data_IF_512675821985
#
_entry.id   IF_512675821985
#
_cell.length_a   1.000
_cell.length_b   1.000
_cell.length_c   1.000
_cell.angle_alpha   90.00
_cell.angle_beta   90.00
_cell.angle_gamma   90.00
#
_symmetry.space_group_name_H-M   'P 1'
#
loop_
_entity.id
_entity.type
_entity.pdbx_description
1 polymer ?
#
# COMPACT_ATOMS: atom_id res chain seq x y z
N UNK A 1 25.61 25.74 28.63
CA UNK A 1 25.37 25.67 26.84
C UNK A 1 25.08 24.15 26.13
N UNK A 2 24.31 23.79 25.55
CA UNK A 2 24.23 22.65 24.87
C UNK A 2 25.61 22.78 23.87
N UNK A 3 26.66 21.64 23.48
CA UNK A 3 27.76 21.61 22.79
C UNK A 3 27.36 22.41 20.75
N UNK A 4 27.48 23.46 20.39
CA UNK A 4 27.16 23.93 19.12
C UNK A 4 27.89 22.90 17.71
N UNK A 5 28.69 21.83 18.93
CA UNK A 5 29.42 21.13 17.58
C UNK A 5 28.83 19.46 17.52
N UNK A 6 27.74 19.12 18.73
CA UNK A 6 26.51 18.37 18.28
C UNK A 6 25.47 18.90 18.03
N UNK A 7 25.23 20.03 18.09
CA UNK A 7 24.09 20.45 16.60
C UNK A 7 24.39 20.46 15.78
N UNK A 8 25.56 21.05 15.36
CA UNK A 8 25.35 20.86 13.80
C UNK A 8 26.37 19.49 13.22
N UNK A 9 26.72 18.45 13.80
CA UNK A 9 26.77 16.80 13.62
C UNK A 9 25.38 16.51 13.30
N UNK A 10 24.32 16.82 14.18
CA UNK A 10 22.71 16.04 14.16
C UNK A 10 21.90 16.85 13.09
N UNK A 11 22.79 18.28 12.50
CA UNK A 11 21.63 18.91 11.38
C UNK A 11 23.06 18.17 10.28
N UNK A 12 23.75 17.61 10.08
CA UNK A 12 24.27 17.74 8.86
C UNK A 12 24.37 15.43 8.29
N UNK A 13 24.32 15.07 9.54
CA UNK A 13 24.36 14.17 9.74
C UNK A 13 22.56 12.71 9.58
N UNK A 14 21.99 13.72 11.04
CA UNK A 14 20.59 13.12 11.13
C UNK A 14 19.39 13.78 10.87
N UNK A 15 19.23 14.65 10.59
CA UNK A 15 18.31 15.48 10.10
C UNK A 15 18.11 15.22 8.61
N UNK A 16 18.75 14.83 7.28
CA UNK A 16 18.75 14.63 6.07
C UNK A 16 18.09 13.22 6.41
N UNK A 17 18.06 12.18 6.97
CA UNK A 17 17.87 10.88 6.84
C UNK A 17 16.63 10.67 7.63
N UNK A 18 16.26 11.41 8.47
CA UNK A 18 14.78 11.78 9.59
C UNK A 18 14.22 12.67 8.22
N UNK A 19 14.52 13.28 7.48
CA UNK A 19 13.96 14.16 6.67
C UNK A 19 13.08 12.46 5.43
N UNK A 20 14.01 12.16 4.88
CA UNK A 20 13.88 10.94 3.93
C UNK A 20 12.96 10.10 4.36
N UNK A 21 13.43 9.70 5.78
CA UNK A 21 12.43 8.33 6.13
C UNK A 21 11.08 9.19 6.38
N UNK A 22 11.31 10.19 7.01
CA UNK A 22 9.56 10.86 7.02
C UNK A 22 9.02 10.79 6.00
N UNK A 23 9.07 11.48 4.89
CA UNK A 23 9.02 11.89 3.72
C UNK A 23 8.24 10.67 2.89
N UNK A 24 9.30 9.13 3.23
CA UNK A 24 8.63 8.25 2.58
C UNK A 24 8.22 7.74 2.94
N UNK A 25 7.62 7.86 3.83
CA UNK A 25 6.75 7.13 5.14
C UNK A 25 5.26 7.50 4.90
N UNK A 26 5.41 9.37 4.61
CA UNK A 26 4.54 9.64 4.25
C UNK A 26 3.64 9.57 2.99
N UNK A 27 4.69 9.67 1.46
CA UNK A 27 4.15 8.99 0.44
C UNK A 27 3.80 7.56 0.47
N UNK A 28 4.14 6.41 0.83
CA UNK A 28 3.81 5.48 0.84
C UNK A 28 1.78 5.38 1.66
N UNK A 29 2.12 6.22 2.54
CA UNK A 29 0.70 6.03 3.21
C UNK A 29 -0.47 7.20 2.65
N UNK A 30 -0.06 7.79 2.11
CA UNK A 30 -0.51 8.73 1.04
C UNK A 30 -1.11 7.95 -0.25
N UNK A 31 -0.30 6.75 -0.64
CA UNK A 31 -0.50 5.55 -1.85
C UNK A 31 -1.35 4.90 -1.06
N UNK A 32 -0.70 4.47 -0.13
CA UNK A 32 -1.70 2.62 0.81
C UNK A 32 -3.60 3.59 0.49
N UNK A 33 -3.31 4.99 0.94
CA UNK A 33 -4.63 5.28 1.28
C UNK A 33 -5.33 5.65 0.12
N UNK A 34 -4.87 5.61 -1.44
CA UNK A 34 -5.29 6.09 -2.63
C UNK A 34 -5.04 7.55 -2.94
N UNK A 35 -4.64 7.86 -2.20
CA UNK A 35 -4.63 9.56 -2.59
C UNK A 35 -3.54 9.88 -3.09
N UNK A 36 -4.10 10.62 -4.48
CA UNK A 36 -3.54 11.86 -5.21
C UNK A 36 -3.22 12.66 -4.81
N UNK A 37 -2.13 13.23 -5.55
CA UNK A 37 -1.95 14.90 -5.16
C UNK A 37 -3.18 15.80 -5.06
N UNK A 38 -4.10 15.58 -5.84
CA UNK A 38 -5.27 16.38 -6.29
C UNK A 38 -6.02 16.26 -4.96
N UNK A 39 -6.54 14.79 -4.69
CA UNK A 39 -7.09 14.77 -3.89
C UNK A 39 -7.00 14.87 -2.32
N UNK A 40 -5.50 14.83 -1.94
CA UNK A 40 -4.80 15.25 -0.64
C UNK A 40 -4.91 16.73 -0.75
N UNK A 41 -4.51 17.62 -1.83
CA UNK A 41 -4.79 19.24 -1.59
C UNK A 41 -6.25 19.16 -1.28
N UNK A 42 -7.73 18.79 -1.77
CA UNK A 42 -9.12 18.86 -1.48
C UNK A 42 -8.76 18.44 -0.12
N UNK A 43 -8.43 17.69 0.41
CA UNK A 43 -8.55 16.79 1.89
C UNK A 43 -7.88 18.14 2.55
N UNK A 44 -6.12 18.66 2.74
CA UNK A 44 -5.79 19.59 3.38
C UNK A 44 -6.72 20.99 3.64
N UNK A 45 -7.20 21.71 2.04
CA UNK A 45 -8.04 22.68 1.95
C UNK A 45 -9.16 22.63 3.11
N UNK A 46 -9.65 21.53 3.12
CA UNK A 46 -10.80 21.32 3.79
C UNK A 46 -10.40 21.15 5.74
N UNK A 47 -9.16 20.95 5.53
CA UNK A 47 -8.78 21.03 7.33
C UNK A 47 -9.39 21.96 8.33
N UNK A 48 -9.66 22.09 8.86
CA UNK A 48 -10.25 23.21 10.56
C UNK A 48 -8.82 24.16 10.71
N UNK A 49 -8.00 22.78 11.16
CA UNK A 49 -6.67 23.56 11.43
C UNK A 49 -5.14 23.48 9.80
N UNK A 50 -4.49 24.65 10.34
CA UNK A 50 -3.31 24.56 9.56
C UNK A 50 -2.37 23.01 10.47
N UNK A 51 -1.93 22.39 9.09
CA UNK A 51 -1.27 21.07 9.11
C UNK A 51 0.42 21.07 8.85
N UNK A 52 1.11 21.69 8.99
CA UNK A 52 2.62 22.49 8.36
C UNK A 52 3.24 20.86 7.83
N UNK A 53 3.31 19.88 9.08
CA UNK A 53 3.63 19.00 8.33
C UNK A 53 3.22 18.06 7.03
N UNK A 54 1.79 18.41 7.14
CA UNK A 54 1.10 17.48 6.06
C UNK A 54 1.28 18.22 4.87
N UNK A 55 1.55 19.66 4.84
CA UNK A 55 2.12 20.73 3.49
C UNK A 55 3.24 20.33 3.28
N UNK A 56 4.58 20.01 3.94
CA UNK A 56 5.33 20.19 3.62
C UNK A 56 5.33 18.47 2.92
N UNK A 57 4.56 17.50 3.33
CA UNK A 57 4.50 16.17 2.88
C UNK A 57 3.72 16.16 1.69
N UNK A 58 2.85 16.92 1.17
CA UNK A 58 2.37 17.42 0.69
C UNK A 58 3.02 17.85 -1.04
N UNK A 59 3.55 18.88 -0.79
CA UNK A 59 4.29 19.53 -1.71
C UNK A 59 5.92 18.38 -2.22
N UNK A 60 5.99 17.84 -1.70
CA UNK A 60 7.47 16.72 -1.86
C UNK A 60 6.46 15.86 -2.51
N UNK A 61 5.39 14.79 -2.09
CA UNK A 61 4.45 13.84 -3.08
C UNK A 61 4.13 14.72 -4.21
N UNK A 62 3.82 15.77 -4.31
CA UNK A 62 3.03 16.73 -5.57
C UNK A 62 4.15 16.78 -6.79
N UNK A 63 5.64 17.43 -6.37
CA UNK A 63 6.85 17.41 -6.89
C UNK A 63 7.53 15.87 -7.45
N UNK A 64 7.40 15.01 -6.16
CA UNK A 64 7.98 13.56 -6.43
C UNK A 64 6.99 13.01 -7.90
N UNK A 65 5.27 13.28 -7.61
CA UNK A 65 4.50 12.30 -8.66
C UNK A 65 4.77 13.09 -10.36
N UNK A 66 5.02 14.28 -10.38
CA UNK A 66 5.13 15.24 -11.23
C UNK A 66 6.28 15.15 -12.04
N UNK A 67 7.29 14.79 -11.27
CA UNK A 67 8.83 14.01 -11.68
C UNK A 67 8.72 12.68 -12.54
N UNK A 68 7.83 12.21 -11.63
CA UNK A 68 7.64 10.60 -12.21
C UNK A 68 6.70 10.65 -13.71
N UNK A 69 5.95 11.80 -13.82
CA UNK A 69 4.69 11.96 -15.14
C UNK A 69 5.71 12.09 -15.96
N UNK A 70 6.75 13.17 -15.69
CA UNK A 70 7.37 13.77 -16.41
C UNK A 70 8.01 13.18 -17.15
N UNK A 71 9.07 11.74 -16.54
CA UNK A 71 9.79 10.92 -17.37
C UNK A 71 8.88 9.62 -17.87
N UNK A 72 7.51 9.73 -18.06
CA UNK A 72 6.98 8.41 -18.68
C UNK A 72 7.25 7.28 -17.40
N UNK A 73 7.04 7.80 -15.96
CA UNK A 73 7.55 6.56 -15.05
C UNK A 73 6.46 6.15 -14.52
N UNK A 74 6.27 5.40 -13.59
CA UNK A 74 5.58 4.58 -12.44
C UNK A 74 6.58 3.68 -11.49
N UNK A 75 5.71 4.07 -10.31
CA UNK A 75 6.57 3.58 -9.36
C UNK A 75 5.81 2.18 -8.88
N UNK A 76 6.22 1.38 -7.90
CA UNK A 76 5.53 -0.06 -7.12
C UNK A 76 4.10 0.25 -7.30
N UNK A 77 4.31 1.74 -5.58
CA UNK A 77 2.82 1.75 -5.57
C UNK A 77 1.95 2.07 -6.16
N UNK A 78 2.51 2.92 -7.39
CA UNK A 78 1.62 3.58 -8.03
C UNK A 78 0.91 2.33 -9.33
N UNK A 79 1.61 1.30 -9.91
CA UNK A 79 1.47 0.31 -10.39
C UNK A 79 0.06 -0.50 -9.58
N UNK A 80 0.10 -1.03 -8.03
CA UNK A 80 -0.90 -1.29 -7.71
C UNK A 80 -1.95 -0.44 -7.41
N UNK A 81 -2.06 0.86 -6.95
CA UNK A 81 -3.07 1.90 -7.13
C UNK A 81 -3.75 1.64 -8.43
N UNK A 82 -2.80 2.26 -9.48
CA UNK A 82 -3.78 2.15 -10.92
C UNK A 82 -4.10 0.68 -11.26
N UNK A 83 -3.37 -0.56 -10.58
CA UNK A 83 -4.50 -1.89 -10.80
C UNK A 83 -6.00 -1.81 -10.25
N UNK A 84 -5.70 -1.79 -9.07
CA UNK A 84 -7.06 -1.80 -8.03
C UNK A 84 -8.16 -0.53 -8.72
N UNK A 85 -7.42 0.57 -9.20
CA UNK A 85 -8.68 1.93 -9.66
C UNK A 85 -9.27 1.34 -11.14
N UNK A 86 -7.99 0.41 -11.53
CA UNK A 86 -8.78 -0.33 -13.12
C UNK A 86 -9.82 -1.51 -13.00
N UNK A 87 -9.60 -2.12 -12.13
CA UNK A 87 -10.24 -3.31 -11.67
C UNK A 87 -11.50 -2.90 -10.90
N UNK A 88 -11.87 -1.56 -10.25
CA UNK A 88 -12.71 -1.07 -9.67
C UNK A 88 -13.66 -0.41 -10.82
N UNK A 89 -13.49 -0.02 -11.77
CA UNK A 89 -13.89 1.22 -12.84
C UNK A 89 -13.96 0.26 -14.47
N UNK A 90 -14.06 -0.76 -14.58
CA UNK A 90 -13.55 -1.66 -16.03
C UNK A 90 -14.13 -3.07 -15.52
N UNK A 91 -15.44 -3.48 -14.81
CA UNK A 91 -16.57 -4.95 -14.83
C UNK A 91 -16.07 -5.79 -15.82
N UNK A 92 -16.26 -5.29 -17.20
CA UNK A 92 -15.65 -5.83 -18.03
C UNK A 92 -14.36 -6.95 -18.15
N UNK A 93 -13.21 -6.22 -17.98
CA UNK A 93 -11.65 -6.23 -17.77
C UNK A 93 -11.73 -7.09 -16.18
N UNK A 94 -12.77 -6.64 -15.50
CA UNK A 94 -12.34 -7.85 -14.12
C UNK A 94 -12.53 -9.01 -14.43
N UNK A 95 -13.92 -9.22 -15.13
CA UNK A 95 -14.20 -11.19 -15.91
C UNK A 95 -13.78 -11.61 -16.17
N UNK A 96 -13.41 -10.61 -17.53
CA UNK A 96 -11.55 -11.63 -18.40
C UNK A 96 -10.45 -11.76 -17.28
N UNK A 97 -10.24 -11.67 -16.52
CA UNK A 97 -9.22 -11.75 -15.59
C UNK A 97 -9.56 -12.42 -14.75
N UNK A 98 -11.02 -12.57 -14.09
CA UNK A 98 -11.30 -13.62 -13.51
C UNK A 98 -11.82 -15.06 -14.01
N UNK A 99 -11.90 -14.98 -15.39
CA UNK A 99 -11.81 -15.89 -15.83
C UNK A 99 -11.05 -16.70 -16.30
N UNK A 100 -9.68 -15.33 -16.66
CA UNK A 100 -8.31 -15.97 -16.94
C UNK A 100 -7.32 -16.98 -15.96
N UNK A 101 -7.78 -16.37 -14.18
CA UNK A 101 -7.22 -16.51 -13.43
C UNK A 101 -8.18 -17.80 -12.16
N UNK A 102 -8.64 -18.55 -12.86
CA UNK A 102 -9.59 -19.16 -11.77
C UNK A 102 -9.41 -19.59 -10.27
N UNK A 103 -7.72 -19.80 -10.00
CA UNK A 103 -7.26 -19.95 -8.83
C UNK A 103 -6.49 -18.91 -8.64
N UNK A 104 -6.03 -18.35 -7.53
CA UNK A 104 -4.82 -17.04 -7.14
C UNK A 104 -4.36 -17.54 -5.84
N UNK A 105 -3.14 -18.00 -5.67
CA UNK A 105 -2.47 -18.42 -4.49
C UNK A 105 -1.51 -16.95 -4.65
N UNK A 106 -1.83 -16.69 -2.97
CA UNK A 106 -1.10 -15.42 -2.49
C UNK A 106 0.26 -16.45 -1.43
N UNK A 107 1.20 -16.13 -1.85
CA UNK A 107 2.30 -16.37 -1.02
C UNK A 107 2.67 -15.05 0.52
N UNK A 108 3.20 -14.98 1.88
CA UNK A 108 3.26 -14.31 2.42
C UNK A 108 2.48 -12.91 2.77
N UNK A 109 0.86 -13.64 2.65
CA UNK A 109 -0.09 -12.94 2.99
C UNK A 109 -0.58 -11.97 4.13
N UNK A 110 0.46 -12.21 5.43
CA UNK A 110 0.86 -11.69 6.28
C UNK A 110 1.27 -10.00 6.24
N UNK A 111 2.17 -9.90 5.06
CA UNK A 111 2.76 -9.21 4.38
C UNK A 111 2.30 -7.74 3.18
N UNK A 112 1.14 -8.43 2.80
CA UNK A 112 0.20 -7.40 1.85
C UNK A 112 0.00 -6.42 2.29
N UNK A 113 -0.01 -5.16 1.75
CA UNK A 113 -0.86 -4.12 1.45
C UNK A 113 -2.38 -3.92 1.66
N UNK A 114 -3.12 -3.25 2.24
CA UNK A 114 -4.81 -2.99 2.18
C UNK A 114 -5.19 -3.23 0.66
N UNK A 115 -4.33 -2.59 -0.48
CA UNK A 115 -4.89 -2.14 -1.64
C UNK A 115 -4.51 -3.70 -2.16
N UNK A 116 -3.58 -4.59 -1.96
CA UNK A 116 -3.22 -5.51 -2.39
C UNK A 116 -4.37 -6.79 -1.99
N UNK A 117 -4.74 -6.55 -0.59
CA UNK A 117 -5.57 -7.57 -0.46
C UNK A 117 -6.94 -7.38 -1.32
N UNK A 118 -6.92 -5.99 -1.58
CA UNK A 118 -8.41 -5.54 -2.04
C UNK A 118 -8.46 -6.22 -3.80
N UNK A 119 -7.38 -5.96 -4.67
CA UNK A 119 -7.23 -6.40 -5.47
C UNK A 119 -7.61 -7.95 -5.51
N UNK A 120 -7.01 -8.98 -4.47
CA UNK A 120 -7.72 -10.04 -4.46
C UNK A 120 -8.53 -10.35 -4.04
N UNK A 121 -9.41 -9.57 -3.14
CA UNK A 121 -10.61 -9.58 -3.11
C UNK A 121 -11.85 -9.39 -4.44
N UNK A 122 -11.36 -8.40 -5.00
CA UNK A 122 -12.07 -8.41 -6.15
C UNK A 122 -11.67 -9.50 -7.23
N UNK A 123 -10.54 -9.77 -7.72
CA UNK A 123 -10.35 -10.82 -8.49
C UNK A 123 -11.13 -12.29 -8.03
N UNK A 124 -10.96 -12.73 -6.51
CA UNK A 124 -11.54 -14.09 -6.01
C UNK A 124 -12.98 -13.90 -6.29
N UNK A 125 -13.65 -12.69 -6.53
CA UNK A 125 -15.31 -12.29 -6.56
C UNK A 125 -15.87 -11.94 -5.53
N UNK A 126 -15.60 -11.33 -4.65
CA UNK A 126 -15.31 -11.24 -2.93
C UNK A 126 -15.97 -12.07 -2.08
N UNK A 127 -15.10 -13.23 -2.39
CA UNK A 127 -15.35 -14.27 -1.33
C UNK A 127 -14.07 -14.31 -0.57
N UNK A 128 -12.88 -13.39 -0.19
CA UNK A 128 -11.92 -13.11 0.92
C UNK A 128 -12.49 -12.63 2.14
N UNK A 129 -13.45 -13.48 2.80
CA UNK A 129 -14.00 -13.22 4.14
C UNK A 129 -13.95 -14.09 5.07
N UNK A 130 -13.23 -13.98 5.65
CA UNK A 130 -13.32 -14.82 7.54
C UNK A 130 -14.14 -16.35 7.63
N UNK A 131 -13.36 -17.31 7.18
CA UNK A 131 -14.00 -18.86 7.98
C UNK A 131 -15.20 -19.22 7.98
N UNK A 132 -15.76 -19.63 6.76
CA UNK A 132 -16.69 -20.40 6.30
C UNK A 132 -16.10 -20.93 5.28
N UNK A 133 -16.26 -22.97 5.85
CA UNK A 133 -15.30 -23.96 4.87
C UNK A 133 -15.51 -24.26 3.25
N UNK A 134 -14.90 -23.52 2.22
CA UNK A 134 -14.69 -23.97 0.77
C UNK A 134 -14.33 -22.64 0.34
N UNK A 135 -13.19 -22.56 0.82
CA UNK A 135 -12.24 -21.07 -0.07
C UNK A 135 -11.13 -21.78 -1.34
N UNK A 136 -11.26 -21.42 -2.09
CA UNK A 136 -10.70 -21.87 -3.70
C UNK A 136 -9.31 -21.02 -3.73
N UNK A 137 -8.70 -20.71 -2.45
CA UNK A 137 -7.24 -20.46 -2.23
C UNK A 137 -6.64 -20.86 -1.23
N UNK A 138 -5.92 -21.59 -1.72
CA UNK A 138 -5.00 -22.46 -0.42
C UNK A 138 -4.00 -22.22 -0.10
N UNK A 139 -3.73 -21.71 1.25
CA UNK A 139 -2.70 -20.57 1.85
C UNK A 139 -1.68 -22.15 2.27
N UNK A 140 -0.25 -22.10 2.21
CA UNK A 140 0.83 -22.96 2.24
C UNK A 140 1.08 -23.13 3.87
N UNK A 141 0.67 -22.49 4.21
CA UNK A 141 0.57 -22.37 6.17
C UNK A 141 -0.01 -23.44 6.89
N UNK A 142 -1.14 -23.91 6.01
CA UNK A 142 -2.11 -25.16 7.03
C UNK A 142 -1.66 -26.37 6.47
N UNK A 143 -0.52 -26.68 5.93
CA UNK A 143 0.50 -28.12 5.65
C UNK A 143 0.90 -28.88 7.15
N UNK A 144 1.43 -27.87 7.60
CA UNK A 144 1.76 -28.35 8.84
C UNK A 144 1.39 -28.76 10.06
N UNK A 145 -0.02 -28.36 10.08
CA UNK A 145 -0.85 -28.82 11.77
C UNK A 145 -1.96 -29.90 11.49
N UNK A 146 -2.21 -30.72 10.55
CA UNK A 146 -3.26 -31.60 10.18
C UNK A 146 -2.53 -32.59 10.26
N UNK A 147 -1.65 -33.46 10.97
CA UNK A 147 -0.86 -34.40 10.80
C UNK A 147 -0.69 -35.37 11.73
N UNK A 148 -0.48 -35.15 13.01
CA UNK A 148 -0.09 -36.22 14.34
C UNK A 148 -1.41 -35.92 15.42
N UNK A 149 -2.78 -36.04 15.20
CA UNK A 149 -4.14 -36.53 16.29
C UNK A 149 -4.76 -36.85 15.67
N UNK A 150 -4.86 -38.24 15.28
CA UNK A 150 -5.81 -39.30 15.52
C UNK A 150 -5.05 -40.69 15.11
N UNK A 151 -4.26 -41.15 16.06
CA UNK A 151 -4.92 -42.76 16.34
C UNK A 151 -4.34 -43.49 17.83
N UNK A 152 -5.05 -42.59 18.95
CA UNK A 152 -5.43 -43.47 20.09
C UNK A 152 -6.16 -45.06 20.02
N UNK A 153 -6.12 -46.11 19.79
CA UNK A 153 -6.31 -47.22 20.57
C UNK A 153 -4.87 -48.37 20.65
#
# INVERSE_FOLDING_TARGET
ALDNSKQDWVKRSQLPDLIDSLVNAFIRSAKDRLLTPESLRLKLDSSFAPLPLAELGYNIYADYQRALAYRGAVDFDDLIRLALTLLQSDEEFLERLRFRYPFILEDEAQDSSLSQQKILELLSGGRVGRGDRRDRIETTSNFETSGLDTLRY
#
